data_IF_666094839309
#
_entry.id   IF_666094839309
#
_cell.length_a   1.000
_cell.length_b   1.000
_cell.length_c   1.000
_cell.angle_alpha   90.00
_cell.angle_beta   90.00
_cell.angle_gamma   90.00
#
_symmetry.space_group_name_H-M   'P 1'
#
loop_
_entity.id
_entity.type
_entity.pdbx_description
1 polymer ?
#
# COMPACT_ATOMS: atom_id res chain seq x y z
N UNK A 1 40.76 19.94 -1.21
CA UNK A 1 39.98 18.40 -1.50
C UNK A 1 38.63 19.41 -1.41
N UNK A 2 37.77 19.15 -2.56
CA UNK A 2 36.51 19.48 -2.39
C UNK A 2 35.63 18.20 -2.04
N UNK A 3 35.49 18.28 -0.98
CA UNK A 3 34.13 17.18 -0.74
C UNK A 3 33.19 16.84 -1.63
N UNK A 4 33.63 15.75 -2.55
CA UNK A 4 32.17 15.21 -3.29
C UNK A 4 31.25 14.54 -2.29
N UNK A 5 29.89 16.04 -2.83
CA UNK A 5 28.66 15.62 -1.94
C UNK A 5 28.08 13.90 -2.38
N UNK A 6 28.60 13.20 -1.46
CA UNK A 6 28.11 11.64 -1.77
C UNK A 6 26.48 12.11 -2.12
N UNK A 7 26.14 10.98 -2.97
CA UNK A 7 24.62 11.25 -3.93
C UNK A 7 24.00 11.25 -2.68
N UNK A 8 22.58 11.07 -2.86
CA UNK A 8 21.72 11.08 -1.68
C UNK A 8 21.07 9.62 -2.04
N UNK A 9 20.62 9.29 -0.66
CA UNK A 9 20.25 7.86 -1.04
C UNK A 9 19.09 7.44 -1.60
N UNK A 10 19.03 6.21 -2.43
CA UNK A 10 17.93 6.34 -2.90
C UNK A 10 16.49 5.79 -2.30
N UNK A 11 15.93 6.90 -3.11
CA UNK A 11 14.71 7.02 -2.93
C UNK A 11 13.59 6.19 -2.61
N UNK A 12 13.80 5.05 -2.91
CA UNK A 12 13.06 3.40 -2.87
C UNK A 12 12.97 2.62 -2.00
N UNK A 13 14.50 3.19 -1.13
CA UNK A 13 14.72 2.87 0.29
C UNK A 13 14.34 3.34 1.32
N UNK A 14 14.31 4.75 1.12
CA UNK A 14 13.41 5.46 2.01
C UNK A 14 12.25 5.25 1.88
N UNK A 15 12.03 5.25 1.00
CA UNK A 15 10.01 4.97 0.67
C UNK A 15 9.33 3.72 1.54
N UNK A 16 10.24 2.54 1.17
CA UNK A 16 10.28 1.38 1.94
C UNK A 16 10.15 1.21 3.47
N UNK A 17 11.13 1.77 3.74
CA UNK A 17 11.44 1.99 5.39
C UNK A 17 10.40 2.89 5.93
N UNK A 18 9.75 3.95 4.99
CA UNK A 18 8.69 4.74 6.11
C UNK A 18 7.01 4.50 5.69
N UNK A 19 6.61 3.56 4.62
CA UNK A 19 5.81 4.11 3.93
C UNK A 19 5.31 2.02 4.20
N UNK A 20 6.17 1.06 3.84
CA UNK A 20 5.85 -0.73 3.45
C UNK A 20 5.69 -1.39 5.23
N UNK A 21 5.15 -1.79 5.45
CA UNK A 21 4.36 -2.58 6.45
C UNK A 21 3.66 -4.00 5.90
N UNK A 22 4.98 -4.23 5.02
CA UNK A 22 4.30 -5.75 4.28
C UNK A 22 4.24 -6.87 5.51
N UNK A 23 4.85 -6.82 6.46
CA UNK A 23 4.20 -8.37 7.06
C UNK A 23 2.71 -7.58 7.81
N UNK A 24 2.85 -7.00 8.32
CA UNK A 24 1.86 -6.30 8.72
C UNK A 24 0.42 -6.82 8.07
N UNK A 25 0.72 -6.16 7.05
CA UNK A 25 -0.32 -6.04 5.93
C UNK A 25 -0.76 -7.49 5.34
N UNK A 26 0.33 -8.09 5.27
CA UNK A 26 0.05 -10.02 4.94
C UNK A 26 -0.49 -10.78 6.39
N UNK A 27 -0.38 -10.04 7.26
CA UNK A 27 -0.94 -10.70 8.53
C UNK A 27 -2.08 -10.72 8.74
N UNK A 28 -2.17 -9.58 8.71
CA UNK A 28 -3.82 -8.77 8.83
C UNK A 28 -4.19 -9.33 7.42
N UNK A 29 -4.02 -9.48 6.38
CA UNK A 29 -4.89 -10.22 5.31
C UNK A 29 -5.76 -11.62 5.68
N UNK A 30 -4.15 -12.52 6.42
CA UNK A 30 -4.08 -13.68 6.52
C UNK A 30 -5.17 -13.97 7.61
N UNK A 31 -5.41 -13.10 8.53
CA UNK A 31 -6.05 -13.45 10.02
C UNK A 31 -7.47 -12.87 9.40
N UNK A 32 -8.08 -12.15 8.44
CA UNK A 32 -9.31 -12.16 8.12
C UNK A 32 -9.93 -13.04 6.83
N UNK A 33 -8.73 -13.38 6.15
CA UNK A 33 -9.33 -14.31 5.46
C UNK A 33 -9.58 -15.80 6.05
N UNK A 34 -8.74 -16.17 7.23
CA UNK A 34 -9.08 -17.45 8.36
C UNK A 34 -10.32 -17.12 8.62
N UNK A 35 -11.07 -15.89 9.21
CA UNK A 35 -11.88 -15.92 9.80
C UNK A 35 -12.96 -15.70 8.59
N UNK A 36 -13.14 -15.30 7.76
CA UNK A 36 -14.37 -16.02 6.65
C UNK A 36 -14.46 -17.57 6.38
N UNK A 37 -13.16 -17.64 6.07
CA UNK A 37 -12.82 -19.29 5.36
C UNK A 37 -12.40 -20.28 6.07
N UNK A 38 -12.17 -19.91 7.11
CA UNK A 38 -11.21 -21.08 7.87
C UNK A 38 -10.22 -21.78 7.31
N UNK A 39 -9.40 -21.70 6.76
CA UNK A 39 -8.41 -21.82 5.79
C UNK A 39 -7.28 -20.93 5.58
N UNK A 40 -6.37 -21.63 4.74
CA UNK A 40 -5.04 -20.29 4.74
C UNK A 40 -5.05 -19.77 3.17
N UNK A 41 -4.91 -18.77 3.38
CA UNK A 41 -4.75 -18.16 1.73
C UNK A 41 -3.48 -18.98 1.46
N UNK A 42 -3.02 -19.46 -0.20
CA UNK A 42 -1.46 -19.97 -0.69
C UNK A 42 -1.48 -18.80 -2.05
N UNK A 43 -2.17 -18.57 -2.42
CA UNK A 43 -2.29 -17.16 -3.60
C UNK A 43 -2.47 -15.41 -3.43
N UNK A 44 -2.18 -14.95 -3.64
CA UNK A 44 -1.76 -13.30 -3.50
C UNK A 44 -1.55 -12.63 -5.10
N UNK A 45 -2.42 -11.39 -5.25
CA UNK A 45 -1.99 -10.81 -6.48
C UNK A 45 -2.15 -9.15 -5.33
N UNK A 46 -1.16 -8.41 -5.69
CA UNK A 46 -0.61 -7.26 -5.37
C UNK A 46 -0.35 -6.32 -6.48
N UNK A 47 -2.23 -5.67 -6.51
CA UNK A 47 -2.26 -4.32 -7.88
C UNK A 47 -1.36 -3.13 -6.98
N UNK A 48 -0.69 -2.19 -8.17
CA UNK A 48 0.20 -1.15 -7.65
C UNK A 48 1.40 -1.88 -6.98
N UNK A 49 1.74 -2.79 -7.36
CA UNK A 49 3.32 -3.94 -6.44
C UNK A 49 4.06 -2.77 -6.34
N UNK A 50 4.47 -1.88 -7.02
CA UNK A 50 5.70 -0.74 -6.91
C UNK A 50 7.03 -1.63 -7.20
N UNK A 51 7.69 -1.91 -6.00
CA UNK A 51 8.35 -2.91 -5.65
C UNK A 51 8.74 -3.85 -5.56
N UNK A 52 7.65 -4.45 -5.80
CA UNK A 52 7.04 -5.69 -5.33
C UNK A 52 7.33 -6.12 -4.28
N UNK A 53 7.79 -5.69 -2.97
CA UNK A 53 8.41 -6.04 -1.84
C UNK A 53 7.57 -6.89 -0.85
N UNK A 54 5.83 -6.70 -0.92
CA UNK A 54 4.87 -7.52 -0.72
C UNK A 54 4.65 -8.76 -0.93
N UNK A 55 4.99 -8.79 -2.46
CA UNK A 55 4.77 -10.35 -3.55
C UNK A 55 5.90 -11.11 -3.04
N UNK A 56 7.05 -10.60 -3.09
CA UNK A 56 8.52 -11.35 -3.00
C UNK A 56 8.63 -11.78 -1.31
N UNK A 57 8.24 -10.98 -0.40
CA UNK A 57 7.89 -11.54 1.32
C UNK A 57 6.92 -12.86 1.03
N UNK A 58 5.72 -12.41 0.31
CA UNK A 58 5.04 -13.84 0.45
C UNK A 58 5.22 -14.68 0.14
N UNK A 59 6.12 -14.98 -0.99
CA UNK A 59 6.87 -16.41 -1.29
C UNK A 59 7.90 -16.86 -0.28
N UNK A 60 8.52 -15.82 0.11
CA UNK A 60 9.19 -15.93 1.18
C UNK A 60 8.69 -17.15 2.60
N UNK A 61 7.62 -16.74 3.40
CA UNK A 61 6.86 -17.11 3.96
C UNK A 61 6.32 -19.04 3.99
N UNK A 62 6.27 -19.46 2.96
CA UNK A 62 5.99 -20.39 3.03
C UNK A 62 6.05 -21.33 1.44
N UNK A 63 7.06 -22.67 1.17
CA UNK A 63 6.94 -22.95 0.17
C UNK A 63 5.50 -23.24 -1.12
N UNK A 64 4.37 -23.19 -0.86
CA UNK A 64 3.28 -23.40 -1.26
C UNK A 64 2.83 -21.71 -1.40
N UNK A 65 3.25 -20.73 -1.31
CA UNK A 65 2.79 -19.59 -1.76
C UNK A 65 3.24 -19.01 -3.13
N UNK A 66 2.01 -18.30 -3.84
CA UNK A 66 2.86 -17.88 -4.61
C UNK A 66 2.06 -16.83 -4.90
N UNK A 67 2.44 -15.58 -5.89
CA UNK A 67 2.35 -14.19 -5.45
C UNK A 67 2.29 -13.47 -7.23
N UNK A 68 1.62 -12.62 -7.90
CA UNK A 68 1.32 -11.87 -8.96
C UNK A 68 1.59 -10.43 -8.28
N UNK A 69 2.55 -9.75 -8.70
CA UNK A 69 2.32 -8.23 -8.62
C UNK A 69 2.53 -7.38 -10.21
N UNK A 70 1.87 -6.12 -10.10
CA UNK A 70 0.98 -5.95 -11.29
C UNK A 70 1.50 -3.93 -10.89
N UNK A 71 2.03 -3.62 -11.66
CA UNK A 71 2.64 -2.08 -11.71
C UNK A 71 2.93 -1.34 -13.02
N UNK A 72 3.09 -0.46 -13.79
CA UNK A 72 2.89 0.01 -14.77
C UNK A 72 4.32 0.92 -14.93
N UNK A 73 4.69 1.13 -14.19
CA UNK A 73 6.05 1.95 -14.22
C UNK A 73 7.42 0.82 -13.77
N UNK A 74 7.93 0.76 -15.45
CA UNK A 74 8.74 -0.31 -15.66
C UNK A 74 10.29 0.27 -14.39
N UNK A 75 10.54 0.86 -14.28
CA UNK A 75 11.62 1.26 -13.60
C UNK A 75 11.65 1.07 -11.77
N UNK A 76 10.07 1.43 -11.55
CA UNK A 76 9.92 1.06 -10.02
C UNK A 76 9.95 -0.71 -10.30
N UNK A 77 9.41 -1.19 -10.98
CA UNK A 77 9.75 -2.85 -10.68
C UNK A 77 10.67 -3.46 -11.45
N UNK A 78 11.57 -2.78 -12.14
CA UNK A 78 13.18 -3.22 -12.47
C UNK A 78 13.96 -3.13 -11.20
N UNK A 79 14.08 -1.94 -10.04
CA UNK A 79 14.55 -1.69 -9.22
C UNK A 79 13.65 -2.72 -7.91
N UNK A 80 12.54 -3.13 -7.85
CA UNK A 80 12.08 -4.11 -7.02
C UNK A 80 12.68 -5.55 -7.14
N UNK A 81 13.11 -5.90 -8.60
CA UNK A 81 13.58 -6.54 -9.23
C UNK A 81 15.45 -7.32 -8.24
N UNK A 82 15.84 -5.96 -8.91
CA UNK A 82 17.39 -6.08 -8.34
C UNK A 82 17.64 -5.58 -6.48
N UNK A 83 16.19 -5.35 -6.35
CA UNK A 83 16.73 -5.13 -5.01
C UNK A 83 15.56 -5.98 -3.67
N UNK A 84 14.39 -6.50 -3.88
CA UNK A 84 13.98 -7.10 -3.51
C UNK A 84 13.80 -8.82 -4.00
N UNK A 85 13.65 -8.79 -5.54
CA UNK A 85 13.21 -10.28 -6.00
C UNK A 85 14.72 -11.05 -5.94
N UNK A 86 16.00 -10.50 -6.50
CA UNK A 86 17.21 -11.03 -6.43
C UNK A 86 17.88 -11.76 -5.69
N UNK A 87 17.57 -11.36 -4.09
CA UNK A 87 17.92 -12.29 -2.97
C UNK A 87 16.88 -13.36 -2.76
N UNK A 88 16.06 -13.48 -3.79
CA UNK A 88 15.28 -14.67 -3.02
C UNK A 88 15.46 -15.93 -3.70
N UNK A 89 15.29 -17.10 -3.71
CA UNK A 89 15.97 -18.57 -4.34
C UNK A 89 15.24 -19.17 -5.33
N UNK A 90 16.12 -19.57 -6.40
CA UNK A 90 15.82 -19.67 -7.36
C UNK A 90 14.09 -20.34 -7.18
N UNK A 91 13.84 -21.29 -6.46
CA UNK A 91 12.26 -21.96 -6.12
C UNK A 91 11.44 -20.39 -5.60
N UNK A 92 11.62 -19.76 -4.92
CA UNK A 92 10.59 -18.75 -4.63
C UNK A 92 10.70 -17.90 -5.79
N UNK A 93 11.38 -17.29 -6.39
CA UNK A 93 11.44 -16.25 -7.87
C UNK A 93 10.28 -17.32 -8.83
N UNK A 94 10.50 -18.76 -8.68
CA UNK A 94 9.33 -19.35 -9.52
C UNK A 94 8.22 -20.00 -9.18
N UNK A 95 7.75 -18.93 -8.02
CA UNK A 95 6.49 -18.71 -7.57
C UNK A 95 6.23 -17.34 -7.21
N UNK A 96 6.63 -15.79 -8.16
CA UNK A 96 6.74 -14.81 -8.04
C UNK A 96 6.42 -13.94 -9.52
N UNK A 97 5.80 -13.66 -9.89
CA UNK A 97 5.09 -13.31 -11.37
C UNK A 97 5.03 -11.34 -10.87
N UNK A 98 6.02 -11.16 -11.69
CA UNK A 98 5.66 -9.18 -12.19
C UNK A 98 5.23 -9.29 -13.69
N UNK A 99 4.33 -8.65 -13.64
CA UNK A 99 4.09 -7.90 -14.73
C UNK A 99 3.60 -6.23 -14.82
N UNK A 100 4.20 -5.81 -15.46
CA UNK A 100 4.46 -4.48 -16.10
C UNK A 100 2.95 -3.99 -16.98
N UNK A 101 2.03 -3.82 -16.34
CA UNK A 101 0.95 -3.46 -17.23
C UNK A 101 -0.36 -2.88 -16.15
N UNK A 102 -1.44 -2.22 -16.40
CA UNK A 102 -2.61 -1.42 -16.46
C UNK A 102 -3.17 -2.56 -15.08
N UNK A 103 -3.41 -1.94 -14.43
CA UNK A 103 -4.33 -3.37 -13.09
C UNK A 103 -5.84 -3.56 -13.28
N UNK A 104 -6.10 -2.53 -14.79
CA UNK A 104 -7.50 -2.41 -15.60
C UNK A 104 -7.84 -3.60 -16.70
N UNK A 105 -6.45 -3.84 -17.15
CA UNK A 105 -6.04 -4.97 -18.31
C UNK A 105 -5.28 -6.19 -17.57
N UNK A 106 -4.76 -6.10 -16.73
CA UNK A 106 -3.50 -6.81 -16.70
C UNK A 106 -4.70 -8.59 -16.15
N UNK A 107 -4.45 -9.61 -16.40
CA UNK A 107 -5.23 -10.84 -16.43
C UNK A 107 -4.14 -11.98 -15.55
N UNK A 108 -4.22 -12.43 -14.19
CA UNK A 108 -3.68 -13.37 -13.74
C UNK A 108 -4.34 -14.57 -13.34
N UNK A 109 -3.58 -16.07 -13.05
CA UNK A 109 -5.06 -16.67 -12.32
C UNK A 109 -5.88 -15.98 -11.20
N UNK A 110 -6.78 -16.80 -10.68
CA UNK A 110 -7.54 -16.46 -10.07
C UNK A 110 -6.81 -16.60 -8.71
N UNK A 111 -7.07 -15.73 -7.30
CA UNK A 111 -5.89 -15.66 -6.20
C UNK A 111 -7.18 -15.74 -4.87
N UNK A 112 -6.22 -16.18 -3.82
CA UNK A 112 -7.21 -16.31 -2.47
C UNK A 112 -7.05 -14.65 -2.03
N UNK A 113 -5.98 -13.81 -1.86
CA UNK A 113 -6.25 -13.08 -1.68
C UNK A 113 -5.24 -11.72 -2.77
N UNK A 114 -6.32 -10.07 -2.91
CA UNK A 114 -5.73 -9.11 -3.56
C UNK A 114 -5.87 -8.05 -2.98
N UNK A 115 -4.51 -7.38 -2.74
CA UNK A 115 -4.50 -6.30 -2.27
C UNK A 115 -3.85 -5.11 -3.09
N UNK A 116 -4.58 -3.91 -2.61
CA UNK A 116 -4.49 -2.41 -3.33
C UNK A 116 -3.86 -1.69 -2.26
N UNK A 117 -2.63 -1.15 -2.00
CA UNK A 117 -1.87 -0.77 -0.40
C UNK A 117 -1.47 0.70 -0.82
N UNK A 118 -1.18 1.14 0.14
CA UNK A 118 -0.42 2.59 -0.17
C UNK A 118 -1.59 3.83 -0.39
N UNK A 119 -2.50 3.84 -0.39
CA UNK A 119 -3.36 4.45 -0.73
C UNK A 119 -3.81 4.03 -2.12
N UNK A 120 -3.61 3.60 -2.95
CA UNK A 120 -3.09 3.46 -4.66
C UNK A 120 -3.92 3.35 -5.31
N UNK A 121 -5.34 3.11 -4.79
CA UNK A 121 -6.66 3.25 -5.85
C UNK A 121 -6.95 4.46 -6.01
N UNK A 122 -6.89 5.18 -5.08
CA UNK A 122 -7.14 6.85 -5.30
C UNK A 122 -6.97 7.38 -6.24
N UNK A 123 -6.14 6.79 -7.33
CA UNK A 123 -5.85 7.24 -8.50
C UNK A 123 -6.77 7.66 -9.56
N UNK A 124 -7.43 6.48 -9.44
CA UNK A 124 -8.54 6.40 -9.83
C UNK A 124 -9.96 7.28 -9.22
N UNK A 125 -10.04 8.58 -10.03
CA UNK A 125 -11.00 9.79 -9.65
C UNK A 125 -12.51 9.36 -10.36
N UNK A 126 -12.76 8.85 -10.86
CA UNK A 126 -13.92 8.69 -11.44
C UNK A 126 -14.44 7.18 -11.13
N UNK A 127 -15.59 7.74 -10.62
CA UNK A 127 -16.70 6.59 -9.91
C UNK A 127 -16.60 5.28 -10.78
N UNK A 128 -16.69 5.35 -12.13
CA UNK A 128 -17.10 4.45 -12.54
C UNK A 128 -16.02 3.80 -12.88
N UNK A 129 -14.70 3.91 -13.19
CA UNK A 129 -13.42 3.60 -13.04
C UNK A 129 -13.39 2.88 -11.94
N UNK A 130 -13.47 3.42 -10.66
CA UNK A 130 -13.48 2.81 -9.78
C UNK A 130 -14.03 1.75 -9.53
N UNK A 131 -14.99 1.65 -9.95
CA UNK A 131 -16.02 -0.02 -9.74
C UNK A 131 -15.78 -0.54 -10.68
N UNK A 132 -15.02 -0.64 -12.00
CA UNK A 132 -14.59 -1.05 -12.81
C UNK A 132 -13.16 -1.79 -12.35
N UNK A 133 -12.77 -1.00 -11.68
CA UNK A 133 -11.53 -1.86 -10.95
C UNK A 133 -12.12 -2.87 -10.62
N UNK A 134 -12.42 -2.60 -9.35
CA UNK A 134 -13.27 -3.41 -8.32
C UNK A 134 -14.04 -4.68 -9.30
N UNK A 135 -14.29 -4.66 -10.03
CA UNK A 135 -14.97 -5.90 -10.96
C UNK A 135 -13.78 -6.76 -11.55
N UNK A 136 -13.07 -5.85 -12.16
CA UNK A 136 -11.70 -6.71 -12.88
C UNK A 136 -11.01 -7.84 -11.00
N UNK A 137 -11.21 -6.79 -10.00
CA UNK A 137 -10.47 -7.14 -8.71
C UNK A 137 -11.52 -8.80 -8.42
N UNK A 138 -12.46 -8.23 -8.59
CA UNK A 138 -13.74 -9.37 -8.22
C UNK A 138 -13.81 -10.66 -9.06
N UNK A 139 -13.19 -10.37 -10.09
CA UNK A 139 -12.81 -11.90 -11.48
C UNK A 139 -11.56 -12.44 -11.01
N UNK A 140 -10.63 -11.80 -10.61
CA UNK A 140 -9.29 -12.25 -9.98
C UNK A 140 -9.64 -12.81 -8.70
N UNK A 141 -10.56 -12.62 -7.91
CA UNK A 141 -10.57 -13.70 -6.86
C UNK A 141 -11.02 -15.15 -7.12
N UNK A 142 -10.82 -16.29 -6.22
CA UNK A 142 -11.12 -17.35 -6.30
C UNK A 142 -12.49 -17.34 -5.70
N UNK A 143 -13.41 -18.11 -5.73
CA UNK A 143 -14.67 -18.06 -5.02
C UNK A 143 -14.84 -17.58 -3.70
N UNK A 144 -13.77 -17.80 -3.08
CA UNK A 144 -13.33 -17.72 -1.29
C UNK A 144 -12.34 -16.76 -1.30
N UNK A 145 -12.40 -15.57 -1.85
CA UNK A 145 -11.42 -14.70 -2.28
C UNK A 145 -11.54 -13.87 -1.26
N UNK A 146 -10.95 -12.75 -0.96
CA UNK A 146 -10.83 -11.48 -0.62
C UNK A 146 -9.97 -10.48 -1.11
N UNK A 147 -10.67 -8.95 -0.90
CA UNK A 147 -9.87 -8.46 -1.36
C UNK A 147 -9.53 -6.97 -0.23
N UNK A 148 -8.26 -6.30 -0.24
CA UNK A 148 -7.48 -5.74 1.46
C UNK A 148 -7.02 -4.80 0.27
N UNK A 149 -7.47 -3.29 0.64
CA UNK A 149 -7.19 -2.04 0.34
C UNK A 149 -6.76 -1.43 1.75
N UNK A 150 -5.87 -0.10 1.76
CA UNK A 150 -6.29 0.68 2.88
C UNK A 150 -6.29 1.74 2.16
N UNK A 151 -7.06 2.57 3.06
CA UNK A 151 -7.55 4.39 3.09
C UNK A 151 -6.93 4.95 4.45
N UNK A 152 -6.85 6.73 4.04
CA UNK A 152 -6.45 7.37 5.40
C UNK A 152 -7.74 8.16 5.32
N UNK A 153 -7.98 8.79 6.23
CA UNK A 153 -8.86 10.11 6.66
C UNK A 153 -8.90 10.53 7.70
N UNK A 154 -9.72 11.61 8.54
CA UNK A 154 -9.92 12.23 9.32
C UNK A 154 -10.07 13.77 9.34
N UNK A 155 -10.07 14.21 10.23
CA UNK A 155 -10.04 15.77 10.15
C UNK A 155 -8.81 16.70 9.19
N UNK A 156 -7.87 16.18 9.37
CA UNK A 156 -6.61 16.60 8.54
C UNK A 156 -7.04 16.80 7.09
N UNK A 157 -7.44 15.15 6.76
CA UNK A 157 -6.68 14.91 5.64
C UNK A 157 -8.16 15.65 4.90
N UNK A 158 -9.00 16.61 5.26
CA UNK A 158 -9.64 17.37 4.22
C UNK A 158 -9.38 19.05 4.21
N UNK A 159 -8.23 19.27 5.22
CA UNK A 159 -7.62 20.62 5.10
C UNK A 159 -6.53 20.40 3.60
N UNK A 160 -6.71 22.00 3.16
CA UNK A 160 -6.31 22.14 2.00
C UNK A 160 -4.39 22.34 1.92
N UNK A 161 -3.58 22.38 3.30
CA UNK A 161 -2.70 22.29 3.37
C UNK A 161 -2.61 21.63 5.02
N UNK A 162 -1.71 20.30 4.84
CA UNK A 162 -1.14 19.65 6.49
C UNK A 162 0.01 18.77 5.87
N UNK A 163 0.95 18.92 6.81
CA UNK A 163 2.33 18.39 7.01
C UNK A 163 2.17 17.46 7.82
N UNK A 164 2.96 15.85 7.91
CA UNK A 164 2.61 14.89 8.91
C UNK A 164 4.26 14.24 8.67
N UNK A 165 5.30 15.00 10.39
CA UNK A 165 6.81 14.66 9.90
C UNK A 165 6.63 13.36 11.42
N UNK A 166 7.37 12.76 10.18
CA UNK A 166 7.63 11.24 11.01
C UNK A 166 9.39 10.89 11.26
N UNK A 167 9.79 11.16 12.03
CA UNK A 167 11.59 10.13 12.41
C UNK A 167 11.53 9.29 11.76
N UNK A 168 12.01 8.69 10.73
CA UNK A 168 12.44 7.00 10.80
C UNK A 168 14.27 6.58 11.01
N UNK A 169 13.82 5.61 11.95
CA UNK A 169 14.96 5.43 11.98
C UNK A 169 15.97 4.84 11.09
N UNK A 170 17.44 4.45 11.12
CA UNK A 170 18.62 4.65 10.21
C UNK A 170 18.59 2.89 10.08
N UNK A 171 19.07 2.71 9.06
CA UNK A 171 18.85 1.19 8.87
C UNK A 171 20.49 1.01 7.62
N UNK A 172 20.67 -0.74 7.11
CA UNK A 172 21.50 -1.15 6.41
C UNK A 172 20.66 -1.92 5.72
N UNK A 173 21.21 -1.33 3.85
CA UNK A 173 20.42 -1.81 2.85
C UNK A 173 20.75 -3.85 2.62
N UNK A 174 20.75 -4.26 1.94
CA UNK A 174 20.95 -5.67 1.32
C UNK A 174 22.28 -5.38 0.93
N UNK A 175 22.81 -4.57 0.13
CA UNK A 175 23.66 -3.54 -0.63
C UNK A 175 25.26 -3.45 1.12
N UNK A 176 24.78 -3.41 2.02
CA UNK A 176 25.36 -2.73 3.36
C UNK A 176 25.46 -0.98 2.70
N UNK A 177 24.58 -0.14 2.24
CA UNK A 177 24.27 0.97 1.98
C UNK A 177 24.00 1.58 3.80
N UNK A 178 24.79 1.76 4.70
CA UNK A 178 24.39 2.55 5.68
C UNK A 178 23.15 3.55 5.39
N UNK A 179 21.86 4.60 5.97
CA UNK A 179 20.99 5.08 5.45
C UNK A 179 20.79 5.57 7.24
N UNK A 180 21.39 6.80 7.49
CA UNK A 180 21.47 7.53 8.76
C UNK A 180 19.28 7.43 9.30
N UNK A 181 19.52 7.73 10.37
CA UNK A 181 18.05 8.36 10.60
C UNK A 181 17.33 9.52 10.06
N UNK A 182 16.48 9.46 9.24
CA UNK A 182 15.86 10.53 8.75
C UNK A 182 14.26 11.28 9.11
N UNK A 183 13.97 12.20 8.19
CA UNK A 183 12.46 12.45 8.46
C UNK A 183 11.94 12.29 7.27
N UNK A 184 10.57 11.29 7.35
CA UNK A 184 9.57 11.52 6.05
C UNK A 184 8.89 12.46 6.16
N UNK A 185 8.40 13.23 5.40
CA UNK A 185 7.29 14.60 5.20
C UNK A 185 6.23 13.96 4.44
N UNK A 186 4.85 13.81 4.87
CA UNK A 186 3.60 13.78 4.08
C UNK A 186 3.44 15.20 4.02
N UNK A 187 3.28 15.80 2.57
CA UNK A 187 2.77 16.84 2.45
C UNK A 187 1.62 16.53 1.84
N UNK A 188 0.34 17.11 2.28
CA UNK A 188 -1.07 17.04 1.46
C UNK A 188 -1.12 18.71 1.07
N UNK A 189 -0.96 19.10 -0.27
CA UNK A 189 -0.35 20.49 -1.08
C UNK A 189 -1.94 21.43 -1.29
N UNK A 190 -3.06 20.52 -1.41
CA UNK A 190 -4.48 21.22 -1.74
C UNK A 190 -5.47 19.92 -1.29
N UNK A 191 -6.34 20.54 -1.35
CA UNK A 191 -7.71 19.65 -1.29
C UNK A 191 -8.72 20.26 -1.55
N UNK A 192 -9.75 19.65 -2.99
CA UNK A 192 -10.53 20.64 -3.72
C UNK A 192 -12.31 20.25 -3.02
N UNK A 193 -13.06 20.20 -2.18
CA UNK A 193 -13.88 19.81 -1.29
C UNK A 193 -15.52 19.65 -2.06
N UNK A 194 -15.01 19.77 -3.44
CA UNK A 194 -16.51 20.05 -4.82
C UNK A 194 -16.22 18.33 -4.84
N UNK A 195 -14.86 18.07 -5.67
CA UNK A 195 -14.64 16.86 -6.41
C UNK A 195 -13.36 16.28 -5.54
N UNK A 196 -13.43 16.26 -4.06
CA UNK A 196 -12.50 15.53 -3.56
C UNK A 196 -10.97 15.31 -4.21
N UNK A 197 -10.42 15.69 -4.64
CA UNK A 197 -9.15 15.88 -5.59
C UNK A 197 -8.30 16.74 -4.55
N UNK A 198 -7.01 15.98 -4.63
CA UNK A 198 -5.98 15.97 -3.66
C UNK A 198 -4.77 16.32 -4.19
N UNK A 199 -3.96 16.49 -4.01
CA UNK A 199 -2.22 16.69 -4.28
C UNK A 199 -1.23 16.37 -3.67
N UNK A 200 -0.92 15.16 -2.70
CA UNK A 200 0.02 14.81 -2.10
C UNK A 200 1.50 14.59 -2.28
N UNK A 201 2.14 14.79 -1.69
CA UNK A 201 4.02 14.64 -1.81
C UNK A 201 4.60 14.22 -0.67
N UNK A 202 5.21 13.12 -1.13
CA UNK A 202 6.42 12.87 0.07
C UNK A 202 7.96 13.38 0.02
N UNK A 203 8.33 14.14 1.12
CA UNK A 203 9.35 14.16 0.85
C UNK A 203 10.44 13.39 1.92
N UNK A 204 11.85 13.48 1.54
CA UNK A 204 12.56 12.82 2.89
C UNK A 204 13.80 14.21 3.05
N UNK A 205 13.78 14.69 4.27
CA UNK A 205 15.66 14.89 4.59
C UNK A 205 16.39 14.10 5.51
N UNK A 206 17.22 14.38 4.87
CA UNK A 206 18.63 13.20 4.62
C UNK A 206 19.93 13.95 5.67
N UNK A 207 20.28 13.77 6.58
CA UNK A 207 21.45 13.97 7.13
C UNK A 207 22.51 13.88 6.50
N UNK A 208 23.26 15.26 5.82
CA UNK A 208 24.15 15.57 5.30
C UNK A 208 24.01 15.56 3.45
N UNK A 209 22.53 15.37 3.35
CA UNK A 209 22.17 15.27 2.11
C UNK A 209 21.26 16.32 1.81
N UNK A 210 20.24 17.16 2.75
CA UNK A 210 19.53 18.17 3.02
C UNK A 210 17.72 17.49 2.66
N UNK A 211 17.16 18.52 2.12
CA UNK A 211 15.92 17.86 1.80
C UNK A 211 15.69 17.16 0.22
N UNK A 212 15.37 15.83 -0.26
CA UNK A 212 14.71 15.60 -1.15
C UNK A 212 13.27 15.66 -1.65
N UNK A 213 12.78 17.05 -2.11
CA UNK A 213 11.53 17.59 -2.32
C UNK A 213 10.69 16.77 -3.03
N UNK A 214 9.43 16.29 -3.35
CA UNK A 214 8.99 15.76 -4.03
C UNK A 214 9.50 14.53 -4.70
N UNK A 215 9.90 14.03 -3.58
CA UNK A 215 10.27 12.33 -4.17
C UNK A 215 9.28 11.52 -4.67
N UNK A 216 7.89 11.81 -4.17
CA UNK A 216 6.76 10.65 -4.90
C UNK A 216 5.70 12.05 -5.22
N UNK A 217 5.01 12.30 -5.96
CA UNK A 217 3.80 13.29 -6.29
C UNK A 217 2.57 12.33 -6.16
N UNK A 218 1.19 12.87 -5.77
CA UNK A 218 0.02 11.40 -5.56
C UNK A 218 -0.97 12.54 -6.42
N UNK A 219 -1.64 12.51 -7.36
CA UNK A 219 -2.83 13.19 -7.70
C UNK A 219 -3.90 12.35 -7.94
N UNK A 220 -4.65 12.41 -6.52
CA UNK A 220 -5.36 11.33 -5.95
C UNK A 220 -7.08 12.16 -5.56
N UNK A 221 -7.77 10.82 -5.59
CA UNK A 221 -9.37 12.02 -5.11
C UNK A 221 -9.48 10.95 -3.71
N UNK A 222 -9.57 11.71 -2.55
CA UNK A 222 -9.64 11.30 -1.64
C UNK A 222 -11.66 10.80 -1.57
N UNK A 223 -11.80 9.35 -1.65
CA UNK A 223 -12.40 8.54 -1.54
C UNK A 223 -13.04 8.67 0.31
N UNK A 224 -14.34 8.18 0.48
CA UNK A 224 -14.95 8.25 1.95
C UNK A 224 -15.41 6.80 1.99
N UNK A 225 -14.57 5.91 3.08
CA UNK A 225 -15.53 5.03 3.48
C UNK A 225 -16.63 4.06 3.04
N UNK A 226 -17.74 5.39 3.10
CA UNK A 226 -18.74 4.82 2.76
C UNK A 226 -19.20 4.50 1.33
N UNK A 227 -18.44 5.56 -0.04
CA UNK A 227 -18.45 5.39 -1.40
C UNK A 227 -17.53 3.92 -1.57
N UNK A 228 -16.46 3.71 -0.65
CA UNK A 228 -15.24 2.36 -1.09
C UNK A 228 -16.74 1.29 -0.51
N UNK A 229 -17.25 1.32 0.06
CA UNK A 229 -18.15 0.04 0.33
C UNK A 229 -19.62 0.08 -0.44
N UNK A 230 -19.74 0.84 -1.11
CA UNK A 230 -20.80 0.94 -1.86
C UNK A 230 -20.52 0.74 -2.96
N UNK A 231 -19.11 1.03 -3.09
CA UNK A 231 -18.74 0.70 -4.65
C UNK A 231 -18.00 -0.87 -5.02
N UNK A 232 -17.83 -1.34 -3.36
CA UNK A 232 -17.82 -2.49 -3.76
C UNK A 232 -18.74 -3.54 -3.65
N UNK A 233 -19.69 -3.32 -2.99
CA UNK A 233 -21.00 -4.17 -3.15
C UNK A 233 -21.70 -4.15 -4.40
N UNK A 234 -21.54 -2.98 -5.07
CA UNK A 234 -22.22 -2.52 -6.41
C UNK A 234 -21.42 -3.54 -7.54
N UNK A 235 -19.84 -3.93 -7.02
CA UNK A 235 -18.78 -4.37 -7.72
C UNK A 235 -19.32 -5.99 -8.15
N UNK A 236 -20.40 -6.16 -7.00
CA UNK A 236 -20.72 -7.88 -6.80
C UNK A 236 -19.91 -8.63 -5.56
N UNK A 237 -19.06 -7.67 -4.58
CA UNK A 237 -18.51 -7.92 -3.66
C UNK A 237 -19.73 -8.51 -2.63
N UNK A 238 -19.48 -9.58 -1.78
CA UNK A 238 -21.12 -10.26 -0.92
C UNK A 238 -20.69 -8.95 0.69
N UNK A 239 -19.58 -8.53 1.08
CA UNK A 239 -19.42 -7.79 2.00
C UNK A 239 -18.42 -6.31 1.37
N UNK A 240 -18.56 -5.63 2.40
CA UNK A 240 -17.60 -4.81 2.37
C UNK A 240 -17.16 -4.31 3.53
N UNK A 241 -16.29 -4.81 4.48
CA UNK A 241 -15.66 -4.70 5.86
C UNK A 241 -14.80 -3.22 6.59
N UNK A 242 -14.87 -2.34 7.60
CA UNK A 242 -13.94 -1.70 7.60
C UNK A 242 -13.18 -2.41 8.79
N UNK A 243 -12.12 -1.93 8.83
CA UNK A 243 -10.97 -2.43 10.16
C UNK A 243 -10.50 -1.13 10.34
N UNK A 244 -10.25 -0.56 11.60
CA UNK A 244 -9.77 0.47 12.14
C UNK A 244 -9.09 0.31 13.75
N UNK A 245 -7.79 0.63 13.94
CA UNK A 245 -6.45 0.57 15.01
C UNK A 245 -7.42 1.63 16.01
N UNK A 246 -7.63 0.96 17.49
CA UNK A 246 -7.56 1.95 18.49
C UNK A 246 -6.23 3.33 18.66
N UNK A 247 -6.76 4.48 19.59
CA UNK A 247 -5.07 4.70 19.78
C UNK A 247 -5.68 4.96 21.32
N UNK A 248 -4.56 4.93 22.20
CA UNK A 248 -4.26 5.05 23.60
C UNK A 248 -4.48 6.77 24.09
N UNK A 249 -4.17 7.29 25.39
CA UNK A 249 -4.22 8.22 25.81
C UNK A 249 -2.78 9.24 25.12
N UNK A 250 -2.27 8.89 24.46
CA UNK A 250 -0.89 9.18 23.93
C UNK A 250 -1.33 9.77 22.94
N UNK A 251 -2.43 9.21 22.18
CA UNK A 251 -2.52 9.16 20.84
C UNK A 251 -1.62 8.37 19.68
N UNK A 252 -0.86 7.05 20.24
CA UNK A 252 0.08 6.42 19.63
C UNK A 252 -1.25 4.97 19.02
N UNK A 253 -0.88 4.69 17.89
CA UNK A 253 -1.77 3.95 17.27
C UNK A 253 -1.53 2.49 18.22
N UNK A 254 -2.46 1.68 18.59
CA UNK A 254 -2.50 0.18 18.82
C UNK A 254 -2.07 -0.89 17.78
N UNK A 255 -2.02 -0.22 16.73
CA UNK A 255 -1.73 -1.51 15.49
C UNK A 255 -2.35 -2.78 14.97
N UNK A 256 -3.36 -2.99 15.77
CA UNK A 256 -4.47 -3.68 15.89
C UNK A 256 -5.64 -3.43 15.64
N UNK A 257 -5.85 -3.48 14.10
CA UNK A 257 -6.87 -3.44 13.14
C UNK A 257 -7.99 -4.86 13.64
N UNK A 258 -9.68 -3.88 13.98
CA UNK A 258 -10.52 -4.56 14.24
C UNK A 258 -11.64 -3.71 13.59
N UNK A 259 -12.90 -5.12 13.17
CA UNK A 259 -13.74 -4.34 12.34
C UNK A 259 -14.65 -3.44 13.06
N UNK A 260 -15.16 -2.47 12.08
CA UNK A 260 -15.67 -1.03 13.06
C UNK A 260 -17.37 -1.30 12.26
N UNK A 261 -18.03 -0.62 12.67
CA UNK A 261 -19.18 -0.18 12.53
C UNK A 261 -19.56 1.58 13.07
N UNK A 262 -18.98 1.78 13.20
CA UNK A 262 -18.96 3.16 14.25
C UNK A 262 -17.39 3.54 14.86
N UNK A 263 -16.94 5.09 14.78
CA UNK A 263 -15.35 5.26 15.06
C UNK A 263 -15.36 6.70 14.74
N UNK A 264 -14.82 7.49 16.21
CA UNK A 264 -14.87 8.50 16.31
C UNK A 264 -13.98 9.11 15.33
N UNK A 265 -13.83 10.17 14.66
CA UNK A 265 -13.34 10.86 13.53
C UNK A 265 -12.25 11.65 14.49
N UNK A 266 -11.10 11.47 14.61
CA UNK A 266 -9.88 11.86 15.29
C UNK A 266 -9.39 12.39 14.02
N UNK A 267 -8.37 13.15 14.37
CA UNK A 267 -7.04 13.84 13.86
C UNK A 267 -7.08 13.06 11.85
N UNK A 268 -6.95 12.29 12.06
CA UNK A 268 -5.65 11.21 10.95
C UNK A 268 -6.31 9.71 11.78
N UNK A 269 -6.51 8.93 10.70
CA UNK A 269 -6.46 7.79 10.89
C UNK A 269 -6.35 7.00 9.27
N UNK A 270 -5.88 5.56 9.51
CA UNK A 270 -5.79 5.04 8.40
C UNK A 270 -6.79 3.49 8.21
N UNK A 271 -6.96 3.13 7.61
CA UNK A 271 -8.46 2.04 7.52
C UNK A 271 -7.76 1.06 6.74
N UNK A 272 -8.34 -0.42 7.20
CA UNK A 272 -7.98 -1.56 6.17
C UNK A 272 -9.97 -1.29 5.73
N UNK A 273 -9.90 -1.52 3.97
CA UNK A 273 -11.40 -1.74 3.61
C UNK A 273 -10.98 -3.28 3.05
N UNK A 274 -12.23 -4.28 3.35
CA UNK A 274 -11.95 -5.46 3.08
C UNK A 274 -13.05 -5.62 2.18
N UNK A 275 -13.20 -6.10 1.13
CA UNK A 275 -14.18 -6.52 0.05
C UNK A 275 -14.28 -7.93 -0.11
N UNK A 276 -15.03 -8.84 0.45
CA UNK A 276 -15.70 -10.57 0.71
C UNK A 276 -16.29 -10.70 -0.61
N UNK A 277 -15.72 -11.78 -1.47
CA UNK A 277 -16.25 -12.10 -2.73
C UNK A 277 -17.55 -13.11 -2.90
#
# INVERSE_FOLDING_TARGET
MANKKKSPPDIHWLYEASVQNVDTDLDFGKRVYAKHWKRKPLTVREDFCGTAKLAARWVQRNKQHEAWGIDFHQPTLEWGIRNNVSGLTEKQKQRLYLICGDVLEAETPQVDMAFALNFSFCVFKQRDTLRRYYNRVLDSLNDEGIFVMDIYGGTESVMAKSDDVREIPGFTTPEGIKIPDFDYIWEQADYNPINHDTTCHIHFKVPGHGKIKKAFTYEWRLWTLMEIQEILLEAGFSKAEVYLHDFDDNGESDEIFRLRKTYENVQGWVAYVVGVK
#
